data_IF_874348039518
#
_entry.id   IF_874348039518
#
_cell.length_a   1.000
_cell.length_b   1.000
_cell.length_c   1.000
_cell.angle_alpha   90.00
_cell.angle_beta   90.00
_cell.angle_gamma   90.00
#
_symmetry.space_group_name_H-M   'P 1'
#
loop_
_entity.id
_entity.type
_entity.pdbx_description
1 polymer ?
#
# COMPACT_ATOMS: atom_id res chain seq x y z
N UNK A 1 -46.29 51.25 -3.40
CA UNK A 1 -47.12 50.94 -2.64
C UNK A 1 -46.97 49.42 -1.76
N UNK A 2 -47.35 49.13 -0.67
CA UNK A 2 -46.53 48.35 0.73
C UNK A 2 -45.70 48.05 0.65
N UNK A 3 -44.65 48.76 1.74
CA UNK A 3 -43.76 48.37 2.66
C UNK A 3 -44.50 47.65 3.62
N UNK A 4 -43.36 46.16 3.52
CA UNK A 4 -44.15 45.42 4.77
C UNK A 4 -42.67 45.01 5.97
N UNK A 5 -42.84 45.63 7.08
CA UNK A 5 -42.18 45.61 8.28
C UNK A 5 -42.12 43.88 8.39
N UNK A 6 -41.08 43.23 8.90
CA UNK A 6 -40.89 42.68 9.47
C UNK A 6 -40.31 42.47 11.02
N UNK A 7 -40.92 42.28 11.96
CA UNK A 7 -40.84 42.09 13.34
C UNK A 7 -39.56 41.60 13.73
N UNK A 8 -38.46 41.56 14.54
CA UNK A 8 -37.73 40.59 14.91
C UNK A 8 -38.22 40.19 16.48
N UNK A 9 -38.27 38.67 16.49
CA UNK A 9 -38.76 38.51 17.99
C UNK A 9 -37.51 37.89 18.78
N UNK A 10 -37.44 38.90 20.01
CA UNK A 10 -36.61 38.83 21.23
C UNK A 10 -36.70 37.55 21.60
N UNK A 11 -35.49 36.60 21.64
CA UNK A 11 -35.37 35.22 21.79
C UNK A 11 -33.88 34.40 23.10
N UNK A 12 -33.59 36.35 22.30
CA UNK A 12 -31.86 36.78 22.91
C UNK A 12 -31.35 36.77 24.13
N UNK A 13 -32.52 36.38 25.40
CA UNK A 13 -31.81 36.36 26.84
C UNK A 13 -31.96 35.40 27.37
N UNK A 14 -32.11 34.29 26.63
CA UNK A 14 -31.85 33.15 28.03
C UNK A 14 -30.75 32.43 27.39
N UNK A 15 -30.44 32.38 26.37
CA UNK A 15 -29.45 31.56 25.95
C UNK A 15 -27.49 31.21 26.60
N UNK A 16 -27.46 32.19 27.60
CA UNK A 16 -26.38 32.91 28.10
C UNK A 16 -26.04 32.10 29.42
N UNK A 17 -26.93 31.93 30.04
CA UNK A 17 -27.28 31.03 31.41
C UNK A 17 -26.65 29.28 31.20
N UNK A 18 -26.96 28.82 30.20
CA UNK A 18 -27.10 27.47 29.93
C UNK A 18 -25.58 27.13 29.13
N UNK A 19 -24.46 28.02 28.67
CA UNK A 19 -23.69 27.74 28.21
C UNK A 19 -22.14 27.68 29.30
N UNK A 20 -22.60 28.44 30.57
CA UNK A 20 -22.00 28.05 31.70
C UNK A 20 -21.47 27.10 32.61
N UNK A 21 -23.08 26.40 32.41
CA UNK A 21 -22.70 25.14 33.15
C UNK A 21 -22.46 23.71 32.50
N UNK A 22 -22.52 23.50 31.16
CA UNK A 22 -21.63 22.58 30.03
C UNK A 22 -20.64 22.64 30.40
N UNK A 23 -19.69 23.30 30.69
CA UNK A 23 -18.26 23.26 30.15
C UNK A 23 -17.29 22.31 31.80
N UNK A 24 -18.16 22.41 32.99
CA UNK A 24 -17.49 22.08 33.86
C UNK A 24 -18.19 20.58 34.25
N UNK A 25 -19.00 19.56 33.52
CA UNK A 25 -19.56 18.18 33.58
C UNK A 25 -19.26 17.35 32.88
N UNK A 26 -17.86 17.56 31.83
CA UNK A 26 -17.04 16.73 30.78
C UNK A 26 -15.70 16.17 30.64
N UNK A 27 -15.48 16.18 32.31
CA UNK A 27 -14.61 15.47 33.28
C UNK A 27 -14.86 14.05 33.48
N UNK A 28 -15.50 13.36 32.70
CA UNK A 28 -15.05 11.73 33.53
C UNK A 28 -13.97 11.26 33.04
N UNK A 29 -13.33 10.36 33.71
CA UNK A 29 -12.03 10.06 33.63
C UNK A 29 -12.67 9.05 32.44
N UNK A 30 -12.05 8.90 31.32
CA UNK A 30 -12.02 7.40 30.23
C UNK A 30 -10.93 7.12 30.74
N UNK A 31 -12.14 6.02 31.68
CA UNK A 31 -11.11 4.81 32.07
C UNK A 31 -11.89 3.43 31.13
N UNK A 32 -11.17 2.44 30.40
CA UNK A 32 -11.63 1.58 30.00
C UNK A 32 -12.28 2.06 28.32
N UNK A 33 -11.91 1.93 27.56
CA UNK A 33 -11.67 1.62 26.13
C UNK A 33 -11.65 0.41 25.80
N UNK A 34 -12.10 -0.90 26.79
CA UNK A 34 -12.02 -2.37 26.05
C UNK A 34 -11.75 -2.34 24.82
N UNK A 35 -10.13 -2.65 24.52
CA UNK A 35 -10.34 -2.86 22.44
C UNK A 35 -11.40 -4.05 22.80
N UNK A 36 -11.76 -3.69 21.92
CA UNK A 36 -12.93 -4.73 21.34
C UNK A 36 -11.76 -5.39 20.14
N UNK A 37 -11.42 -6.48 20.77
CA UNK A 37 -10.51 -7.54 19.72
C UNK A 37 -11.59 -7.61 18.80
N UNK A 38 -11.59 -7.17 17.70
CA UNK A 38 -12.61 -7.68 16.79
C UNK A 38 -11.79 -9.28 16.23
N UNK A 39 -12.55 -10.05 16.67
CA UNK A 39 -12.12 -10.94 15.85
C UNK A 39 -12.33 -11.28 14.36
N UNK A 40 -10.93 -11.19 13.71
CA UNK A 40 -11.24 -11.27 12.66
C UNK A 40 -11.43 -12.85 12.17
N UNK A 41 -12.48 -12.98 10.95
CA UNK A 41 -12.94 -14.10 10.82
C UNK A 41 -11.84 -14.40 9.68
N UNK A 42 -11.71 -15.64 10.15
CA UNK A 42 -10.34 -16.53 9.37
C UNK A 42 -10.80 -16.12 7.58
N UNK A 43 -10.10 -16.28 6.97
CA UNK A 43 -10.28 -16.00 5.36
C UNK A 43 -10.55 -17.10 5.14
N UNK A 44 -12.13 -17.34 4.04
CA UNK A 44 -12.65 -18.35 3.13
C UNK A 44 -11.31 -19.47 2.93
N UNK A 45 -11.07 -20.49 2.34
CA UNK A 45 -10.72 -21.19 2.30
C UNK A 45 -10.74 -21.57 0.74
N UNK A 46 -9.40 -21.28 -0.27
CA UNK A 46 -9.18 -21.04 -1.34
C UNK A 46 -9.55 -22.04 -2.47
N UNK A 47 -9.79 -23.11 -1.66
CA UNK A 47 -10.48 -24.80 -2.34
C UNK A 47 -11.81 -25.18 -1.59
N UNK A 48 -12.77 -24.35 -1.71
CA UNK A 48 -14.35 -25.19 -1.48
C UNK A 48 -14.55 -26.59 -0.92
N UNK A 49 -15.02 -26.93 -0.27
CA UNK A 49 -15.50 -28.46 0.16
C UNK A 49 -15.99 -28.92 -0.97
N UNK A 50 -17.01 -28.16 -1.71
CA UNK A 50 -17.60 -28.41 -3.01
C UNK A 50 -17.60 -27.93 -4.12
N UNK A 51 -17.57 -27.84 -5.26
CA UNK A 51 -17.96 -27.40 -6.57
C UNK A 51 -18.67 -28.02 -7.82
N UNK A 52 -19.95 -27.79 -7.44
CA UNK A 52 -20.86 -28.52 -8.51
C UNK A 52 -20.89 -30.13 -8.10
N UNK A 53 -20.61 -31.16 -8.75
CA UNK A 53 -20.92 -32.28 -8.56
C UNK A 53 -19.73 -32.71 -7.75
N UNK A 54 -18.33 -32.07 -7.94
CA UNK A 54 -17.37 -32.33 -7.39
C UNK A 54 -17.16 -32.04 -5.60
N UNK A 55 -16.15 -33.06 -5.10
CA UNK A 55 -15.80 -32.91 -3.79
C UNK A 55 -14.45 -33.17 -3.26
N UNK A 56 -13.88 -31.92 -2.62
CA UNK A 56 -12.89 -32.38 -2.08
C UNK A 56 -12.37 -33.15 -1.04
N UNK A 57 -11.30 -34.25 -1.32
CA UNK A 57 -11.11 -35.59 -0.90
C UNK A 57 -10.19 -34.83 0.44
N UNK A 58 -10.40 -35.65 1.80
CA UNK A 58 -9.44 -35.66 2.91
C UNK A 58 -8.24 -35.17 2.12
N UNK A 59 -7.76 -34.82 3.36
CA UNK A 59 -6.11 -34.31 2.91
C UNK A 59 -5.12 -35.81 2.89
N UNK A 60 -4.47 -35.60 2.13
CA UNK A 60 -3.55 -37.00 2.42
C UNK A 60 -3.67 -37.48 1.02
N UNK A 61 -5.13 -37.52 0.27
CA UNK A 61 -5.79 -37.91 -1.05
C UNK A 61 -5.11 -37.37 -2.24
N UNK A 62 -3.81 -36.27 -1.92
CA UNK A 62 -3.56 -35.65 -3.32
C UNK A 62 -1.37 -35.79 -3.44
N UNK A 63 -1.67 -36.59 -4.41
CA UNK A 63 -0.05 -36.77 -5.23
C UNK A 63 -0.07 -35.48 -6.05
N UNK A 64 1.84 -35.43 -6.38
CA UNK A 64 2.31 -34.34 -6.99
C UNK A 64 1.87 -33.89 -7.45
N UNK A 65 1.11 -32.12 -7.51
CA UNK A 65 1.00 -31.83 -8.60
C UNK A 65 2.05 -31.38 -9.67
N UNK A 66 1.88 -31.65 -10.83
CA UNK A 66 2.93 -31.39 -11.76
C UNK A 66 4.99 -32.06 -11.43
N UNK A 67 5.03 -33.74 -11.58
CA UNK A 67 6.41 -33.75 -11.52
C UNK A 67 7.27 -33.85 -12.33
N UNK A 68 6.67 -32.81 -13.49
CA UNK A 68 7.58 -32.85 -14.74
C UNK A 68 7.55 -30.88 -14.63
N UNK A 69 8.20 -30.11 -13.68
CA UNK A 69 8.22 -28.85 -13.62
C UNK A 69 8.47 -27.99 -12.58
N UNK A 70 7.80 -26.77 -12.61
CA UNK A 70 8.27 -25.82 -11.16
C UNK A 70 7.91 -26.33 -10.09
N UNK A 71 7.14 -28.02 -9.57
CA UNK A 71 7.18 -28.34 -8.47
C UNK A 71 8.40 -28.84 -8.02
N UNK A 72 9.26 -28.91 -8.65
CA UNK A 72 10.52 -29.61 -8.77
C UNK A 72 11.74 -28.87 -8.79
N UNK A 73 11.35 -27.19 -9.09
CA UNK A 73 12.16 -26.32 -8.55
C UNK A 73 13.08 -26.03 -7.58
N UNK A 74 14.34 -25.82 -6.82
CA UNK A 74 14.38 -25.49 -5.87
C UNK A 74 14.59 -24.15 -5.01
N UNK A 75 13.81 -23.43 -6.11
CA UNK A 75 14.27 -22.14 -6.29
C UNK A 75 12.50 -21.40 -6.30
N UNK A 76 11.44 -22.58 -6.57
CA UNK A 76 10.52 -21.83 -6.21
C UNK A 76 9.13 -21.26 -5.51
N UNK A 77 9.74 -21.50 -3.79
CA UNK A 77 9.58 -21.30 -3.00
C UNK A 77 9.73 -19.63 -2.83
N UNK A 78 10.90 -19.64 -2.92
CA UNK A 78 11.68 -18.14 -2.89
C UNK A 78 11.55 -17.62 -3.92
N UNK A 79 11.00 -17.71 -5.28
CA UNK A 79 10.33 -16.91 -6.25
C UNK A 79 8.84 -16.38 -5.65
N UNK A 80 8.15 -17.31 -5.24
CA UNK A 80 6.84 -16.98 -4.88
C UNK A 80 6.83 -16.18 -3.97
N UNK A 81 7.60 -16.28 -2.49
CA UNK A 81 7.93 -15.61 -1.73
C UNK A 81 8.08 -14.15 -1.49
N UNK A 82 9.29 -13.85 -3.07
CA UNK A 82 9.37 -12.66 -3.77
C UNK A 82 8.32 -11.65 -4.20
N UNK A 83 7.55 -12.70 -5.36
CA UNK A 83 6.06 -12.05 -6.02
C UNK A 83 5.04 -12.47 -4.52
N UNK A 84 5.10 -12.25 -3.28
CA UNK A 84 4.33 -12.09 -2.41
C UNK A 84 3.23 -12.63 -1.87
N UNK A 85 3.78 -14.24 -2.32
CA UNK A 85 2.63 -15.26 -1.99
C UNK A 85 2.29 -15.21 -0.18
N UNK A 86 1.23 -15.16 -0.10
CA UNK A 86 0.29 -15.35 1.33
C UNK A 86 -0.18 -15.85 1.81
N UNK A 87 -1.00 -17.05 0.75
CA UNK A 87 -1.07 -18.83 1.36
C UNK A 87 -1.58 -19.85 -0.25
N UNK A 88 -0.89 -20.77 0.30
CA UNK A 88 -1.74 -22.03 -0.57
C UNK A 88 -2.29 -23.37 -0.02
N UNK A 89 -3.31 -23.53 -1.34
CA UNK A 89 -3.72 -24.92 -0.69
C UNK A 89 -3.76 -25.42 -1.66
N UNK A 90 -3.84 -26.92 -1.40
CA UNK A 90 -3.88 -28.11 -2.44
C UNK A 90 -5.25 -29.22 -1.73
N UNK A 91 -5.48 -29.87 -2.91
CA UNK A 91 -6.29 -30.74 -2.64
C UNK A 91 -6.81 -31.49 -3.82
N UNK A 92 -7.28 -32.46 -3.99
CA UNK A 92 -7.78 -34.01 -4.75
C UNK A 92 -9.40 -33.50 -4.77
N UNK A 93 -9.95 -32.37 -6.34
CA UNK A 93 -11.30 -32.76 -6.37
C UNK A 93 -11.71 -34.73 -6.94
N UNK A 94 -13.00 -35.02 -6.56
CA UNK A 94 -13.74 -36.23 -7.23
C UNK A 94 -14.77 -35.56 -7.71
N UNK A 95 -15.15 -36.47 -8.67
CA UNK A 95 -16.72 -36.28 -8.96
C UNK A 95 -17.15 -37.78 -8.41
N UNK A 96 -18.36 -37.48 -7.77
CA UNK A 96 -18.95 -38.42 -6.85
C UNK A 96 -18.01 -39.47 -5.92
N UNK A 97 -18.56 -40.64 -5.64
CA UNK A 97 -17.72 -41.91 -5.43
C UNK A 97 -16.42 -42.69 -6.37
N UNK A 98 -16.92 -42.41 -7.60
CA UNK A 98 -15.71 -43.22 -8.66
C UNK A 98 -15.52 -42.42 -9.80
N UNK A 99 -16.13 -41.27 -9.99
CA UNK A 99 -15.66 -40.58 -11.19
C UNK A 99 -14.06 -39.86 -11.39
N UNK A 100 -13.82 -39.10 -12.27
CA UNK A 100 -12.33 -38.76 -12.48
C UNK A 100 -12.25 -37.95 -11.61
N UNK A 101 -10.68 -37.93 -11.32
CA UNK A 101 -10.08 -37.16 -9.98
C UNK A 101 -9.51 -35.65 -10.91
N UNK A 102 -9.21 -34.82 -9.83
CA UNK A 102 -8.23 -33.26 -10.06
C UNK A 102 -7.20 -33.30 -9.27
N UNK A 103 -6.23 -33.07 -9.28
CA UNK A 103 -5.36 -32.34 -8.55
C UNK A 103 -5.43 -31.08 -9.02
N UNK A 104 -5.64 -29.92 -7.32
CA UNK A 104 -5.52 -28.42 -7.36
C UNK A 104 -4.91 -27.97 -6.51
N UNK A 105 -3.78 -26.86 -6.87
CA UNK A 105 -3.22 -26.11 -6.08
C UNK A 105 -3.94 -24.74 -6.25
N UNK A 106 -3.86 -23.52 -5.77
CA UNK A 106 -4.51 -22.70 -5.47
C UNK A 106 -3.41 -21.67 -4.82
N UNK A 107 -3.15 -20.65 -5.33
CA UNK A 107 -2.51 -19.74 -4.32
C UNK A 107 -2.44 -18.37 -4.72
N UNK A 108 -2.67 -17.67 -3.31
CA UNK A 108 -3.34 -16.87 -2.98
C UNK A 108 -1.72 -15.51 -2.90
N UNK A 109 -1.75 -14.18 -3.51
CA UNK A 109 -0.64 -13.21 -3.78
C UNK A 109 -1.15 -11.68 -3.14
N UNK A 110 -0.20 -10.93 -2.54
CA UNK A 110 -0.82 -9.74 -2.17
C UNK A 110 -1.45 -9.26 -3.14
N UNK A 111 -1.04 -8.86 -4.05
CA UNK A 111 -1.56 -8.14 -5.25
C UNK A 111 -1.71 -8.87 -6.89
N UNK A 112 -2.80 -8.42 -7.46
CA UNK A 112 -2.62 -8.74 -8.97
C UNK A 112 -0.89 -8.90 -9.73
N UNK A 113 -0.09 -8.11 -9.67
CA UNK A 113 1.49 -7.70 -9.97
C UNK A 113 2.21 -9.11 -9.36
N UNK A 114 2.08 -9.65 -8.25
CA UNK A 114 2.68 -10.82 -7.94
C UNK A 114 1.86 -11.61 -8.01
N UNK A 115 0.57 -11.78 -8.54
CA UNK A 115 -0.09 -13.16 -9.09
C UNK A 115 0.32 -13.43 -10.34
N UNK A 116 0.54 -12.36 -10.73
CA UNK A 116 0.94 -12.15 -12.59
C UNK A 116 2.53 -12.79 -12.91
N UNK A 117 3.59 -11.95 -11.83
CA UNK A 117 4.66 -12.44 -11.58
C UNK A 117 4.72 -14.30 -11.32
N UNK A 118 4.39 -14.57 -10.58
CA UNK A 118 4.31 -15.83 -10.11
C UNK A 118 3.53 -17.06 -11.72
N UNK A 119 2.55 -16.41 -11.95
CA UNK A 119 2.01 -16.63 -13.33
C UNK A 119 2.82 -17.11 -14.45
N UNK A 120 3.66 -15.86 -14.58
CA UNK A 120 4.37 -15.73 -15.77
C UNK A 120 5.49 -16.49 -15.78
N UNK A 121 6.19 -17.13 -14.02
CA UNK A 121 7.21 -18.06 -13.80
C UNK A 121 6.32 -19.85 -13.91
N UNK A 122 5.34 -19.92 -13.77
CA UNK A 122 4.66 -21.37 -13.69
C UNK A 122 4.71 -21.81 -15.10
N UNK A 123 4.47 -20.74 -16.02
CA UNK A 123 4.10 -20.78 -18.13
C UNK A 123 5.03 -21.99 -17.96
N UNK A 124 4.57 -23.32 -18.77
CA UNK A 124 5.47 -23.89 -18.89
C UNK A 124 5.78 -23.61 -20.50
N UNK A 125 7.23 -24.53 -21.40
CA UNK A 125 7.30 -23.71 -22.57
C UNK A 125 6.46 -25.00 -23.64
N UNK A 126 6.16 -24.39 -24.33
CA UNK A 126 5.02 -25.18 -25.57
C UNK A 126 3.45 -24.99 -24.88
N UNK A 127 3.37 -24.21 -23.94
CA UNK A 127 1.88 -24.40 -23.26
C UNK A 127 0.71 -23.75 -24.73
N UNK A 128 -0.29 -24.66 -24.58
CA UNK A 128 -1.47 -23.57 -25.37
C UNK A 128 -1.80 -22.27 -24.85
N UNK A 129 -1.94 -20.99 -24.93
CA UNK A 129 -2.24 -19.70 -24.30
C UNK A 129 -4.06 -20.32 -25.11
N UNK A 130 -4.69 -20.06 -23.88
CA UNK A 130 -6.20 -20.03 -24.26
C UNK A 130 -7.01 -18.46 -23.93
N UNK A 131 -6.25 -17.32 -23.76
CA UNK A 131 -6.77 -16.12 -23.59
C UNK A 131 -7.59 -16.22 -21.88
N UNK A 132 -9.11 -15.37 -22.23
CA UNK A 132 -9.46 -15.16 -20.78
C UNK A 132 -10.88 -16.47 -21.20
N UNK A 133 -10.66 -17.60 -21.28
CA UNK A 133 -11.71 -18.59 -21.25
C UNK A 133 -11.83 -19.11 -19.91
N UNK A 134 -10.64 -18.96 -19.07
CA UNK A 134 -10.73 -19.60 -17.42
C UNK A 134 -10.08 -18.87 -16.88
N UNK A 135 -10.13 -17.74 -15.43
CA UNK A 135 -9.98 -16.70 -15.34
C UNK A 135 -9.18 -15.25 -16.31
N UNK A 136 -8.45 -14.80 -16.02
CA UNK A 136 -7.51 -13.37 -17.05
C UNK A 136 -7.06 -14.01 -17.65
N UNK A 137 -6.19 -14.93 -17.61
CA UNK A 137 -5.21 -15.77 -18.36
C UNK A 137 -5.17 -17.36 -18.10
N UNK A 138 -5.26 -17.85 -19.07
CA UNK A 138 -5.10 -19.50 -19.09
C UNK A 138 -3.86 -19.96 -20.26
N UNK A 139 -3.42 -20.90 -19.43
CA UNK A 139 -2.40 -21.60 -20.15
C UNK A 139 -2.63 -23.27 -19.94
N UNK A 140 -2.22 -23.99 -21.07
CA UNK A 140 -3.05 -25.34 -21.30
C UNK A 140 -1.39 -26.27 -21.49
N UNK A 141 -1.23 -27.34 -20.82
CA UNK A 141 -0.31 -28.17 -21.78
C UNK A 141 -0.52 -29.72 -21.25
N UNK A 142 -1.46 -30.36 -22.36
CA UNK A 142 -1.55 -32.18 -22.14
C UNK A 142 -2.43 -31.96 -21.12
N UNK A 143 -2.70 -32.06 -19.56
CA UNK A 143 -3.30 -32.21 -18.85
C UNK A 143 -3.12 -30.99 -17.67
N UNK A 144 -2.11 -30.41 -17.90
CA UNK A 144 -1.73 -29.40 -16.99
C UNK A 144 -2.61 -28.14 -17.42
N UNK A 145 -3.14 -27.42 -16.51
CA UNK A 145 -4.03 -26.47 -16.41
C UNK A 145 -3.42 -25.18 -15.29
N UNK A 146 -3.03 -24.00 -16.08
CA UNK A 146 -3.02 -23.03 -15.06
C UNK A 146 -3.64 -22.22 -15.70
N UNK A 147 -4.13 -21.49 -14.73
CA UNK A 147 -4.79 -19.85 -15.02
C UNK A 147 -4.56 -18.92 -13.43
N UNK A 148 -4.88 -17.65 -14.04
CA UNK A 148 -4.55 -16.75 -13.16
C UNK A 148 -6.35 -15.72 -12.90
N UNK A 149 -6.58 -15.55 -11.98
CA UNK A 149 -7.43 -14.76 -11.66
C UNK A 149 -7.89 -14.05 -10.53
N UNK A 150 -7.41 -12.50 -10.46
CA UNK A 150 -6.63 -11.12 -10.20
C UNK A 150 -5.62 -11.84 -9.42
N UNK A 151 -5.61 -11.98 -7.49
CA UNK A 151 -4.83 -12.45 -6.94
C UNK A 151 -4.42 -13.54 -6.97
N UNK A 152 -4.91 -14.23 -7.26
CA UNK A 152 -4.48 -16.24 -7.40
C UNK A 152 -4.16 -16.58 -8.51
N UNK A 153 -3.53 -17.61 -8.27
CA UNK A 153 -2.77 -18.76 -9.27
C UNK A 153 -3.48 -19.91 -8.66
N UNK A 154 -4.09 -20.62 -10.22
CA UNK A 154 -4.48 -21.94 -10.34
C UNK A 154 -3.79 -22.87 -11.55
N UNK A 155 -2.89 -23.86 -10.25
CA UNK A 155 -2.29 -25.34 -10.93
C UNK A 155 -3.50 -26.00 -11.02
N UNK A 156 -4.26 -27.06 -12.02
CA UNK A 156 -4.61 -28.26 -11.41
C UNK A 156 -4.04 -29.43 -12.87
N UNK A 157 -4.23 -30.28 -12.34
CA UNK A 157 -3.94 -31.75 -13.24
C UNK A 157 -5.04 -32.72 -13.33
N UNK A 158 -5.34 -32.76 -14.68
CA UNK A 158 -6.50 -33.95 -14.73
C UNK A 158 -6.85 -33.89 -15.99
N UNK A 159 -7.76 -35.01 -16.31
CA UNK A 159 -8.15 -35.45 -17.53
C UNK A 159 -8.88 -34.00 -18.47
N UNK A 160 -8.52 -33.74 -19.76
CA UNK A 160 -9.35 -32.52 -20.86
C UNK A 160 -10.55 -32.87 -21.12
N UNK A 161 -11.49 -32.20 -20.21
CA UNK A 161 -12.75 -32.56 -20.55
C UNK A 161 -13.92 -31.48 -19.94
N UNK A 162 -14.94 -31.23 -20.46
CA UNK A 162 -16.33 -30.39 -20.08
C UNK A 162 -15.84 -29.92 -18.62
N UNK A 163 -16.20 -31.23 -18.08
CA UNK A 163 -16.46 -31.31 -16.68
C UNK A 163 -15.11 -31.06 -16.02
N UNK A 164 -13.89 -31.15 -16.18
CA UNK A 164 -12.81 -30.73 -15.47
C UNK A 164 -12.67 -29.05 -15.58
N UNK A 165 -13.50 -28.63 -16.94
CA UNK A 165 -13.30 -27.08 -17.32
C UNK A 165 -14.02 -26.43 -16.16
N UNK A 166 -15.15 -27.19 -16.26
CA UNK A 166 -16.69 -26.62 -15.02
C UNK A 166 -16.44 -26.75 -13.68
N UNK A 167 -15.41 -27.27 -13.26
CA UNK A 167 -15.08 -27.66 -12.27
C UNK A 167 -14.03 -26.15 -11.92
N UNK A 168 -13.24 -26.13 -13.02
CA UNK A 168 -12.25 -25.16 -12.57
C UNK A 168 -12.72 -23.85 -13.02
N UNK A 169 -14.09 -23.72 -13.39
CA UNK A 169 -14.53 -22.48 -13.46
C UNK A 169 -15.34 -22.11 -12.53
N UNK A 170 -15.89 -23.18 -12.01
CA UNK A 170 -16.31 -22.89 -10.49
C UNK A 170 -15.29 -22.44 -9.23
N UNK A 171 -14.31 -23.12 -9.37
CA UNK A 171 -13.41 -22.78 -8.63
C UNK A 171 -13.38 -21.31 -8.86
N UNK A 172 -12.85 -21.09 -9.73
CA UNK A 172 -12.71 -19.16 -9.83
C UNK A 172 -13.48 -18.22 -9.46
N UNK A 173 -15.11 -19.02 -9.48
CA UNK A 173 -16.38 -18.20 -8.96
C UNK A 173 -15.72 -17.85 -7.26
N UNK A 174 -15.61 -18.46 -6.68
CA UNK A 174 -14.68 -18.85 -4.73
C UNK A 174 -13.60 -17.87 -4.86
N UNK A 175 -12.39 -18.18 -5.63
CA UNK A 175 -11.32 -17.12 -5.59
C UNK A 175 -10.96 -15.95 -5.42
N UNK A 176 -10.72 -15.21 -3.94
CA UNK A 176 -10.78 -14.36 -3.82
C UNK A 176 -10.68 -12.71 -4.41
N UNK A 177 -11.62 -11.86 -4.94
CA UNK A 177 -11.49 -10.80 -5.67
C UNK A 177 -10.89 -9.73 -4.81
N UNK A 178 -9.69 -9.46 -5.24
CA UNK A 178 -9.39 -7.81 -4.50
C UNK A 178 -9.58 -6.94 -5.77
N UNK A 179 -10.15 -5.51 -4.88
CA UNK A 179 -10.46 -4.30 -5.80
C UNK A 179 -9.56 -3.33 -5.75
N UNK A 180 -9.76 -2.10 -6.52
CA UNK A 180 -8.51 -0.74 -6.62
C UNK A 180 -7.60 -0.88 -7.09
N UNK A 181 -6.09 -0.44 -6.41
CA UNK A 181 -5.06 -0.26 -7.53
C UNK A 181 -4.52 -1.87 -7.42
N UNK A 182 -4.88 -3.44 -6.20
CA UNK A 182 -4.10 -4.08 -5.86
C UNK A 182 -4.56 -5.15 -6.80
N UNK A 183 -5.84 -4.60 -7.48
CA UNK A 183 -6.71 -5.88 -8.27
C UNK A 183 -6.31 -5.61 -9.79
N UNK A 184 -5.75 -4.28 -10.58
CA UNK A 184 -5.14 -4.01 -11.44
C UNK A 184 -3.88 -5.25 -11.92
N UNK A 185 -3.82 -5.63 -12.77
CA UNK A 185 -2.28 -6.36 -13.85
C UNK A 185 -1.71 -5.23 -14.15
N UNK A 186 -0.61 -5.45 -14.00
CA UNK A 186 0.72 -4.73 -14.88
C UNK A 186 0.34 -4.57 -15.89
N UNK A 187 0.74 -3.18 -16.11
CA UNK A 187 0.79 -2.76 -17.20
C UNK A 187 1.78 -3.20 -18.45
N UNK A 188 3.20 -3.34 -17.74
CA UNK A 188 4.33 -3.21 -18.25
C UNK A 188 4.21 -4.17 -19.50
N UNK A 189 3.53 -5.69 -19.32
CA UNK A 189 3.50 -7.02 -20.08
C UNK A 189 2.67 -6.47 -21.59
N UNK A 190 1.70 -5.51 -21.30
CA UNK A 190 0.60 -4.95 -22.71
C UNK A 190 1.56 -4.27 -23.30
N UNK A 191 2.53 -3.36 -23.10
CA UNK A 191 3.23 -3.11 -24.20
C UNK A 191 4.19 -3.92 -25.28
N UNK A 192 4.14 -4.96 -24.95
CA UNK A 192 4.89 -6.16 -26.10
C UNK A 192 4.05 -6.11 -27.09
N UNK A 193 4.55 -5.60 -28.16
CA UNK A 193 4.72 -5.71 -29.70
C UNK A 193 4.21 -7.10 -30.08
N UNK A 194 3.09 -7.36 -30.57
CA UNK A 194 2.35 -8.63 -30.54
C UNK A 194 3.36 -9.41 -31.54
N UNK A 195 3.82 -8.99 -32.51
CA UNK A 195 4.06 -9.57 -34.35
C UNK A 195 5.51 -10.40 -33.96
N UNK A 196 5.57 -11.54 -34.28
CA UNK A 196 6.15 -12.49 -33.60
C UNK A 196 6.38 -12.55 -32.63
N UNK A 197 5.92 -12.15 -31.48
CA UNK A 197 5.69 -12.54 -30.14
C UNK A 197 5.41 -13.66 -29.96
N UNK A 198 6.80 -15.24 -29.31
CA UNK A 198 6.09 -16.45 -28.59
C UNK A 198 5.57 -15.84 -26.98
N UNK A 199 4.11 -15.93 -27.26
CA UNK A 199 3.68 -16.00 -25.47
C UNK A 199 3.75 -16.65 -24.49
N UNK A 200 4.26 -17.78 -24.93
CA UNK A 200 4.26 -18.53 -23.75
C UNK A 200 6.01 -18.61 -23.26
N UNK A 201 6.89 -17.04 -23.64
CA UNK A 201 8.15 -17.23 -23.68
C UNK A 201 8.34 -15.51 -22.43
N UNK A 202 6.94 -15.07 -22.98
CA UNK A 202 6.61 -13.75 -21.88
C UNK A 202 6.84 -14.13 -20.29
N UNK A 203 7.85 -13.36 -19.78
CA UNK A 203 7.99 -13.40 -18.44
C UNK A 203 7.86 -12.38 -17.21
N UNK A 204 7.61 -11.99 -16.73
CA UNK A 204 7.45 -10.83 -15.59
C UNK A 204 7.68 -11.08 -14.65
N UNK A 205 8.86 -10.09 -13.96
CA UNK A 205 9.19 -10.27 -12.33
C UNK A 205 9.47 -8.81 -11.72
N UNK A 206 9.27 -8.96 -10.61
CA UNK A 206 9.20 -7.85 -9.60
C UNK A 206 10.43 -8.04 -8.56
N UNK A 207 11.41 -8.79 -8.36
CA UNK A 207 12.45 -9.05 -7.88
C UNK A 207 13.20 -10.13 -8.65
N UNK A 208 14.90 -9.96 -8.43
CA UNK A 208 15.76 -10.03 -8.73
C UNK A 208 15.97 -11.82 -9.10
N UNK A 209 15.24 -12.30 -7.86
CA UNK A 209 15.47 -14.02 -7.63
C UNK A 209 14.62 -14.48 -8.99
N UNK A 210 12.67 -14.17 -8.66
CA UNK A 210 12.44 -14.30 -10.45
C UNK A 210 12.61 -13.61 -11.11
N UNK A 211 13.13 -13.11 -11.60
CA UNK A 211 13.93 -12.20 -13.22
C UNK A 211 15.12 -13.20 -13.52
N UNK A 212 16.46 -13.21 -12.46
CA UNK A 212 17.28 -14.33 -13.30
C UNK A 212 16.82 -15.75 -13.22
N UNK A 213 16.32 -16.30 -12.33
CA UNK A 213 15.15 -17.61 -12.37
C UNK A 213 14.56 -17.94 -13.81
N UNK A 214 14.20 -16.88 -14.69
CA UNK A 214 13.61 -16.95 -15.80
C UNK A 214 14.27 -16.51 -17.08
N UNK A 215 15.17 -16.25 -16.78
CA UNK A 215 16.36 -16.57 -17.31
C UNK A 215 16.38 -14.61 -18.20
N UNK A 216 16.66 -13.73 -17.27
CA UNK A 216 16.88 -12.39 -17.51
C UNK A 216 18.29 -12.26 -18.02
N UNK A 217 18.63 -11.52 -18.59
CA UNK A 217 20.03 -11.05 -19.38
C UNK A 217 20.80 -10.38 -18.59
N UNK A 218 20.00 -9.45 -17.48
CA UNK A 218 21.30 -8.65 -16.43
C UNK A 218 21.50 -9.12 -15.14
N UNK A 219 22.02 -8.97 -14.60
CA UNK A 219 22.20 -9.52 -13.48
C UNK A 219 21.28 -9.11 -12.21
N UNK A 220 20.07 -9.69 -12.03
CA UNK A 220 18.72 -8.73 -10.97
C UNK A 220 19.59 -7.91 -10.06
N UNK A 221 20.32 -7.62 -9.23
CA UNK A 221 21.12 -6.44 -8.46
C UNK A 221 21.62 -5.45 -9.28
N UNK A 222 21.56 -5.11 -10.49
CA UNK A 222 21.84 -3.87 -11.25
C UNK A 222 19.94 -3.80 -11.93
N UNK A 223 19.33 -4.60 -12.31
CA UNK A 223 18.47 -3.60 -13.07
C UNK A 223 17.69 -2.91 -12.06
N UNK A 224 17.28 -2.65 -10.54
CA UNK A 224 16.74 -1.87 -9.52
C UNK A 224 15.50 -2.24 -8.89
N UNK A 225 15.57 -3.68 -8.21
CA UNK A 225 14.49 -3.72 -7.91
C UNK A 225 14.10 -3.47 -6.95
N UNK A 226 15.02 -2.96 -6.29
CA UNK A 226 15.28 -2.11 -5.15
C UNK A 226 14.68 -0.67 -4.87
N UNK A 227 14.94 -0.43 -6.23
CA UNK A 227 14.18 0.76 -6.31
C UNK A 227 12.86 0.51 -7.08
N UNK A 228 12.19 -0.21 -6.91
CA UNK A 228 10.75 -1.23 -7.12
C UNK A 228 10.83 -0.79 -8.85
N UNK A 229 11.84 -1.29 -9.55
CA UNK A 229 11.74 -1.60 -11.00
C UNK A 229 10.86 -2.75 -11.06
N UNK A 230 10.13 -2.75 -12.17
CA UNK A 230 9.71 -3.78 -12.90
C UNK A 230 9.90 -4.57 -14.22
N UNK A 231 10.23 -5.55 -14.27
CA UNK A 231 10.76 -6.23 -15.27
C UNK A 231 9.83 -7.07 -16.10
N UNK A 232 10.07 -6.91 -17.65
CA UNK A 232 9.33 -8.20 -18.67
C UNK A 232 10.76 -8.74 -19.48
N UNK A 233 10.67 -10.35 -20.00
CA UNK A 233 11.04 -10.17 -20.78
C UNK A 233 10.27 -11.03 -21.77
N UNK A 234 10.13 -11.31 -22.87
CA UNK A 234 10.11 -12.08 -24.47
C UNK A 234 11.05 -12.24 -25.70
N UNK A 235 10.61 -13.50 -25.88
CA UNK A 235 11.36 -14.06 -27.02
C UNK A 235 10.12 -13.69 -28.64
N UNK A 236 11.20 -13.29 -29.45
CA UNK A 236 10.72 -13.08 -30.95
C UNK A 236 11.10 -14.19 -31.80
N UNK A 237 9.97 -14.95 -32.38
CA UNK A 237 10.55 -16.18 -33.09
C UNK A 237 11.28 -16.03 -34.13
N UNK A 238 12.46 -16.32 -34.42
CA UNK A 238 13.68 -16.69 -34.73
C UNK A 238 14.73 -15.30 -35.24
N UNK A 239 14.23 -14.16 -33.76
CA UNK A 239 15.42 -13.28 -33.47
C UNK A 239 16.03 -13.05 -32.63
N UNK A 240 15.72 -13.07 -31.69
CA UNK A 240 15.93 -12.71 -29.83
C UNK A 240 15.30 -12.73 -28.78
N UNK A 241 15.77 -11.33 -27.71
CA UNK A 241 14.71 -11.66 -26.83
C UNK A 241 14.52 -10.16 -26.37
N UNK A 242 13.77 -9.36 -26.55
CA UNK A 242 13.08 -7.86 -25.48
C UNK A 242 12.58 -8.02 -23.98
N UNK A 243 14.09 -7.31 -23.58
CA UNK A 243 13.96 -6.94 -21.89
C UNK A 243 13.41 -5.20 -22.00
N UNK A 244 12.20 -5.43 -21.17
CA UNK A 244 11.67 -4.19 -20.99
C UNK A 244 11.54 -4.11 -19.17
N UNK A 245 12.27 -3.09 -18.87
CA UNK A 245 12.22 -2.71 -17.58
C UNK A 245 11.43 -1.24 -17.54
N UNK A 246 10.58 -1.35 -16.39
CA UNK A 246 9.98 0.55 -15.80
C UNK A 246 10.58 -0.11 -14.63
N UNK A 247 10.66 2.17 -14.84
CA UNK A 247 10.72 2.01 -13.18
C UNK A 247 9.74 3.50 -12.80
N UNK A 248 10.23 3.78 -11.35
CA UNK A 248 8.85 4.45 -10.94
C UNK A 248 9.08 6.58 -11.75
N UNK A 249 10.59 6.58 -11.54
CA UNK A 249 11.19 7.59 -12.24
C UNK A 249 11.73 8.03 -13.29
N UNK A 250 11.98 8.69 -14.06
CA UNK A 250 12.49 8.90 -15.53
C UNK A 250 14.32 9.27 -14.81
N UNK A 251 14.55 9.61 -13.68
CA UNK A 251 15.45 9.88 -13.14
C UNK A 251 16.12 8.71 -12.71
N UNK A 252 15.94 7.62 -11.96
CA UNK A 252 15.81 6.58 -11.92
C UNK A 252 16.23 5.97 -13.02
N UNK A 253 15.16 5.81 -14.24
CA UNK A 253 15.39 5.10 -15.16
C UNK A 253 16.86 5.82 -16.19
N UNK A 254 17.49 6.86 -16.09
CA UNK A 254 18.56 7.11 -16.51
C UNK A 254 19.65 7.06 -15.82
N UNK A 255 19.71 6.51 -14.40
CA UNK A 255 20.86 6.24 -13.58
C UNK A 255 21.01 4.73 -14.12
N UNK A 256 19.72 4.40 -14.18
CA UNK A 256 20.42 2.25 -14.28
C UNK A 256 20.41 2.72 -16.19
N UNK A 257 20.05 3.10 -16.98
CA UNK A 257 20.77 2.91 -18.28
C UNK A 257 21.82 2.98 -18.46
N UNK A 258 22.75 4.04 -17.75
CA UNK A 258 24.29 4.10 -17.61
C UNK A 258 25.01 2.61 -17.51
N UNK A 259 24.42 2.06 -15.95
CA UNK A 259 24.62 0.69 -15.75
C UNK A 259 24.31 -0.24 -16.62
N UNK A 260 23.69 -0.47 -16.98
CA UNK A 260 23.05 -1.43 -18.43
C UNK A 260 24.18 -1.44 -19.16
N UNK A 261 24.10 -0.25 -20.15
CA UNK A 261 25.18 0.18 -20.93
C UNK A 261 26.06 -0.44 -20.90
N UNK A 262 27.21 -0.17 -19.26
CA UNK A 262 27.95 -0.96 -18.89
C UNK A 262 27.83 -2.43 -18.78
N UNK A 263 27.67 -2.72 -18.39
CA UNK A 263 27.60 -4.26 -18.35
C UNK A 263 27.37 -5.42 -19.95
N UNK A 264 26.25 -4.00 -20.66
CA UNK A 264 26.05 -5.00 -21.78
C UNK A 264 27.70 -4.73 -22.90
N UNK A 265 28.06 -3.53 -22.59
CA UNK A 265 29.31 -3.53 -23.36
C UNK A 265 30.30 -4.19 -22.75
N UNK A 266 30.25 -4.88 -21.38
CA UNK A 266 31.86 -5.40 -20.90
C UNK A 266 30.98 -7.13 -21.32
N UNK A 267 30.55 -7.20 -21.86
CA UNK A 267 29.88 -9.13 -22.23
C UNK A 267 30.59 -8.78 -23.71
N UNK A 268 30.54 -7.63 -24.17
CA UNK A 268 30.93 -7.57 -25.46
C UNK A 268 30.02 -8.73 -26.70
N UNK A 269 30.36 -9.36 -27.76
CA UNK A 269 29.82 -9.74 -28.86
C UNK A 269 28.75 -10.60 -28.64
N UNK A 270 28.99 -11.55 -27.51
CA UNK A 270 28.19 -12.74 -27.17
C UNK A 270 26.74 -12.32 -26.46
N UNK A 271 26.65 -11.36 -26.62
CA UNK A 271 24.99 -10.94 -26.18
C UNK A 271 24.01 -10.57 -27.81
N UNK A 272 24.73 -10.90 -28.98
CA UNK A 272 23.93 -10.90 -30.35
C UNK A 272 24.10 -9.42 -30.31
N UNK A 273 22.96 -9.00 -30.85
CA UNK A 273 22.49 -7.50 -31.84
C UNK A 273 21.84 -6.53 -30.27
N UNK A 274 22.81 -5.64 -29.74
CA UNK A 274 22.12 -4.55 -28.67
C UNK A 274 21.54 -3.64 -29.02
N UNK A 275 20.32 -3.43 -28.90
CA UNK A 275 20.07 -2.05 -29.49
C UNK A 275 19.33 -1.59 -27.74
N UNK A 276 19.55 -0.41 -27.20
CA UNK A 276 19.45 0.10 -25.87
C UNK A 276 18.49 1.33 -26.07
N UNK A 277 17.37 1.81 -25.59
CA UNK A 277 16.63 2.75 -25.61
C UNK A 277 15.44 3.34 -24.78
N UNK A 278 15.66 4.24 -24.28
CA UNK A 278 14.89 4.84 -22.74
C UNK A 278 14.15 5.70 -23.30
N UNK A 279 12.61 5.61 -22.69
CA UNK A 279 11.45 6.79 -23.15
C UNK A 279 11.00 7.09 -21.51
N UNK A 280 11.22 8.07 -21.14
CA UNK A 280 10.39 8.05 -19.82
C UNK A 280 11.38 7.35 -19.42
N UNK A 281 10.24 6.63 -18.25
CA UNK A 281 10.64 5.75 -17.11
C UNK A 281 10.71 4.22 -17.70
N UNK A 282 10.79 4.11 -18.94
CA UNK A 282 10.90 2.75 -19.72
C UNK A 282 12.60 2.67 -20.26
N UNK A 283 13.31 1.48 -20.18
CA UNK A 283 14.28 1.14 -20.49
C UNK A 283 14.22 -0.02 -21.55
N UNK A 284 14.44 -0.72 -22.52
CA UNK A 284 14.40 -1.07 -23.63
C UNK A 284 15.31 -1.73 -23.69
N UNK A 285 15.46 -2.84 -24.31
CA UNK A 285 16.86 -3.64 -24.72
C UNK A 285 16.51 -4.85 -25.03
N UNK A 286 17.17 -4.81 -26.48
CA UNK A 286 16.98 -6.37 -27.00
C UNK A 286 18.27 -7.30 -26.95
N UNK A 287 18.52 -8.12 -27.22
CA UNK A 287 19.73 -9.26 -27.31
C UNK A 287 19.46 -10.79 -27.97
N UNK A 288 20.65 -11.45 -28.69
CA UNK A 288 20.47 -12.03 -29.56
C UNK A 288 20.34 -12.33 -31.09
N UNK A 289 19.67 -12.48 -32.05
CA UNK A 289 20.14 -12.61 -33.41
C UNK A 289 19.19 -11.45 -34.40
N UNK A 290 18.84 -10.40 -33.89
CA UNK A 290 18.53 -9.08 -34.26
C UNK A 290 18.79 -8.85 -35.63
N UNK A 291 17.91 -8.44 -36.55
CA UNK A 291 19.06 -7.42 -37.85
C UNK A 291 18.80 -6.13 -37.12
N UNK A 292 19.75 -5.28 -37.20
CA UNK A 292 19.95 -4.12 -36.28
C UNK A 292 18.72 -2.97 -36.44
N UNK A 293 18.27 -3.05 -38.13
CA UNK A 293 17.24 -2.19 -38.27
C UNK A 293 15.83 -2.92 -37.42
N UNK A 294 15.53 -4.13 -37.77
CA UNK A 294 14.49 -4.68 -36.94
C UNK A 294 14.49 -3.92 -35.51
N UNK A 295 15.68 -4.46 -35.01
CA UNK A 295 15.58 -3.98 -33.42
C UNK A 295 15.26 -2.65 -33.09
N UNK A 296 16.14 -1.80 -34.29
CA UNK A 296 15.65 -0.66 -33.72
C UNK A 296 14.49 -0.06 -34.12
N UNK A 297 13.75 -0.73 -35.19
CA UNK A 297 11.88 -0.76 -35.56
C UNK A 297 11.61 -0.60 -33.87
N UNK A 298 11.23 -2.21 -33.59
CA UNK A 298 11.13 -2.69 -32.64
C UNK A 298 11.19 -1.55 -31.23
N UNK A 299 12.24 -1.40 -30.62
CA UNK A 299 12.15 -0.46 -29.77
C UNK A 299 12.00 0.88 -29.81
N UNK A 300 11.76 1.65 -31.85
CA UNK A 300 11.10 2.83 -31.75
C UNK A 300 9.76 2.38 -31.52
N UNK A 301 9.21 1.71 -31.91
CA UNK A 301 7.16 1.44 -32.18
C UNK A 301 7.00 1.20 -30.85
N UNK A 302 7.53 1.00 -29.48
CA UNK A 302 6.86 1.00 -27.93
C UNK A 302 6.55 2.61 -27.37
N UNK A 303 5.85 2.96 -27.24
CA UNK A 303 5.14 3.91 -26.84
C UNK A 303 4.48 3.81 -25.48
N UNK A 304 4.58 3.76 -24.26
CA UNK A 304 4.14 4.06 -23.37
C UNK A 304 3.77 5.28 -23.76
N UNK A 305 2.08 4.55 -23.50
CA UNK A 305 0.62 6.16 -23.19
C UNK A 305 1.42 6.39 -21.55
N UNK A 306 2.09 7.53 -21.75
CA UNK A 306 2.22 8.65 -20.74
C UNK A 306 1.19 9.49 -20.77
N UNK A 307 -0.04 9.37 -19.85
CA UNK A 307 -1.05 10.32 -19.88
C UNK A 307 -0.09 11.38 -18.74
N UNK A 308 0.65 12.21 -19.04
CA UNK A 308 1.05 13.39 -18.66
C UNK A 308 0.17 13.85 -17.91
N UNK A 309 -0.62 14.12 -16.53
CA UNK A 309 -1.09 14.53 -15.80
C UNK A 309 -1.28 15.76 -15.64
N UNK A 310 -0.25 16.07 -16.23
CA UNK A 310 0.56 17.94 -16.09
C UNK A 310 -0.40 18.65 -17.26
N UNK A 311 -1.80 18.57 -17.92
CA UNK A 311 -2.31 18.89 -18.75
C UNK A 311 -4.21 18.62 -17.99
N UNK A 312 -4.42 18.08 -16.77
CA UNK A 312 -5.25 18.89 -16.38
C UNK A 312 -4.80 19.82 -15.50
N UNK A 313 -5.32 20.81 -16.12
CA UNK A 313 -4.51 22.35 -15.09
C UNK A 313 -5.13 21.86 -13.88
N UNK A 314 -4.22 22.48 -12.92
CA UNK A 314 -4.77 22.56 -11.37
C UNK A 314 -5.84 22.94 -11.27
N UNK A 315 -6.77 22.59 -10.91
CA UNK A 315 -7.78 23.69 -10.81
C UNK A 315 -6.90 24.66 -9.45
N UNK A 316 -6.86 26.30 -10.66
CA UNK A 316 -5.80 26.98 -10.05
C UNK A 316 -6.48 26.86 -8.88
N UNK A 317 -5.61 26.81 -7.87
CA UNK A 317 -6.26 27.34 -6.12
C UNK A 317 -5.84 29.07 -6.30
N UNK A 318 -7.12 29.30 -6.52
CA UNK A 318 -7.20 30.56 -6.55
C UNK A 318 -6.91 30.98 -5.58
N UNK A 319 -5.30 31.57 -5.24
CA UNK A 319 -4.60 31.83 -4.23
C UNK A 319 -5.64 32.78 -3.11
N UNK A 320 -6.53 34.14 -3.50
CA UNK A 320 -7.12 34.76 -2.89
C UNK A 320 -8.15 33.42 -1.51
N UNK A 321 -7.94 32.33 -2.51
CA UNK A 321 -9.22 31.09 -1.45
C UNK A 321 -8.28 30.86 -0.53
N UNK A 322 -7.31 30.79 -0.96
CA UNK A 322 -6.43 29.91 0.18
C UNK A 322 -6.25 31.14 1.36
N UNK A 323 -5.96 32.31 0.72
CA UNK A 323 -5.42 33.22 1.64
C UNK A 323 -6.38 33.75 2.40
N UNK A 324 -7.57 33.87 2.01
CA UNK A 324 -8.98 33.63 2.62
C UNK A 324 -9.27 32.63 3.63
N UNK A 325 -9.00 31.40 3.43
CA UNK A 325 -9.10 30.13 4.66
C UNK A 325 -8.25 30.73 5.80
N UNK A 326 -6.62 30.48 5.49
CA UNK A 326 -5.69 31.02 6.35
C UNK A 326 -6.07 32.29 7.62
N UNK A 327 -6.40 33.33 6.91
CA UNK A 327 -6.94 34.55 7.62
C UNK A 327 -7.70 34.11 8.15
N UNK A 328 -9.15 33.43 7.87
CA UNK A 328 -9.82 33.22 8.85
C UNK A 328 -9.99 32.16 9.90
N UNK A 329 -8.78 31.28 9.65
CA UNK A 329 -8.22 30.28 10.69
C UNK A 329 -7.57 31.42 11.66
N UNK A 330 -7.00 32.13 11.08
CA UNK A 330 -6.15 33.11 11.97
C UNK A 330 -6.69 33.89 12.90
N UNK A 331 -7.94 34.27 12.37
CA UNK A 331 -8.79 35.59 12.86
C UNK A 331 -9.39 34.73 14.13
N UNK A 332 -10.03 33.52 13.60
CA UNK A 332 -10.63 32.45 14.41
C UNK A 332 -10.03 32.38 16.06
N UNK A 333 -8.50 32.30 15.48
CA UNK A 333 -7.67 31.90 16.73
C UNK A 333 -7.17 33.04 17.71
N UNK A 334 -6.90 34.35 16.99
CA UNK A 334 -7.31 35.31 17.49
C UNK A 334 -8.16 35.95 18.47
N UNK A 335 -9.75 35.47 17.87
CA UNK A 335 -10.37 35.49 18.91
C UNK A 335 -10.51 34.86 19.78
N UNK A 336 -10.57 33.28 19.46
CA UNK A 336 -10.41 32.91 20.96
C UNK A 336 -9.91 33.13 22.02
N UNK A 337 -8.75 33.29 21.74
CA UNK A 337 -7.23 33.41 22.49
C UNK A 337 -8.03 35.03 23.38
N UNK A 338 -8.56 35.63 22.62
CA UNK A 338 -9.09 36.98 24.00
C UNK A 338 -9.85 37.15 23.62
N UNK A 339 -11.06 35.97 23.64
CA UNK A 339 -12.49 35.54 24.68
C UNK A 339 -11.60 35.06 26.17
N UNK A 340 -10.48 34.28 25.90
CA UNK A 340 -9.68 33.26 26.85
C UNK A 340 -9.05 33.97 27.57
N UNK A 341 -8.55 35.39 27.59
CA UNK A 341 -7.71 35.92 28.43
C UNK A 341 -9.00 37.18 28.39
N UNK A 342 -9.58 37.11 28.73
CA UNK A 342 -10.84 37.99 28.61
C UNK A 342 -11.69 37.41 29.90
N UNK A 343 -11.98 36.18 29.73
CA UNK A 343 -12.55 35.27 30.87
C UNK A 343 -11.16 35.37 31.97
N UNK A 344 -10.43 34.79 31.65
CA UNK A 344 -9.29 34.57 32.79
C UNK A 344 -9.09 36.00 33.35
N UNK A 345 -8.95 37.23 33.16
CA UNK A 345 -9.37 38.37 33.93
C UNK A 345 -10.67 38.55 34.72
N UNK A 346 -11.64 38.27 34.25
CA UNK A 346 -12.78 38.66 34.77
C UNK A 346 -13.09 37.37 36.08
N UNK A 347 -12.31 36.33 35.58
CA UNK A 347 -12.37 35.11 36.81
C UNK A 347 -11.56 35.67 38.00
N UNK A 348 -10.27 36.10 37.64
CA UNK A 348 -9.16 36.47 38.19
C UNK A 348 -9.28 37.42 39.26
N UNK A 349 -9.95 38.50 39.20
CA UNK A 349 -10.97 40.02 39.20
C UNK A 349 -12.36 38.79 40.33
N UNK A 350 -12.97 38.24 39.95
CA UNK A 350 -13.89 37.53 40.62
C UNK A 350 -13.07 36.91 41.97
N UNK A 351 -12.52 35.96 41.92
CA UNK A 351 -11.64 35.43 43.00
C UNK A 351 -10.97 36.35 43.65
N UNK A 352 -10.43 36.97 43.02
CA UNK A 352 -9.22 37.97 43.89
C UNK A 352 -10.61 38.93 45.02
N UNK A 353 -11.39 39.77 44.40
CA UNK A 353 -12.33 39.81 44.92
C UNK A 353 -13.29 39.22 46.15
N UNK A 354 -13.74 38.37 45.87
CA UNK A 354 -14.33 37.21 46.67
C UNK A 354 -13.54 36.75 47.84
N UNK A 355 -12.05 36.44 47.69
CA UNK A 355 -11.27 36.08 48.40
C UNK A 355 -11.01 36.88 49.60
N UNK A 356 -10.95 38.39 49.02
CA UNK A 356 -10.87 39.78 50.01
C UNK A 356 -12.00 39.93 50.75
N UNK A 357 -13.17 39.47 50.22
CA UNK A 357 -14.41 40.30 51.02
C UNK A 357 -14.24 38.84 51.94
N UNK A 358 -14.27 38.01 51.64
CA UNK A 358 -14.27 37.02 52.84
C UNK A 358 -13.28 37.02 54.51
N UNK A 359 -11.93 37.52 53.86
CA UNK A 359 -10.97 38.27 54.71
C UNK A 359 -11.61 39.38 55.50
N UNK A 360 -12.44 40.53 55.13
CA UNK A 360 -12.76 41.33 55.84
C UNK A 360 -14.17 40.74 56.41
N UNK A 361 -14.63 39.86 55.96
CA UNK A 361 -15.80 38.97 56.78
C UNK A 361 -15.17 38.80 58.10
N UNK A 362 -13.70 38.05 58.34
CA UNK A 362 -13.24 36.83 59.08
C UNK A 362 -12.68 38.38 60.09
N UNK A 363 -12.72 40.11 59.66
CA UNK A 363 -11.88 40.95 60.74
C UNK A 363 -10.61 41.09 59.97
N UNK A 364 -10.14 40.60 59.07
CA UNK A 364 -8.63 40.50 58.60
C UNK A 364 -8.70 41.36 57.54
N UNK A 365 -7.43 42.14 56.97
CA UNK A 365 -7.17 43.03 56.00
C UNK A 365 -7.34 42.40 54.81
N UNK A 366 -8.41 43.45 54.20
CA UNK A 366 -8.71 42.79 52.57
C UNK A 366 -7.48 42.47 51.74
N UNK A 367 -6.37 43.01 51.93
CA UNK A 367 -4.54 42.73 51.24
C UNK A 367 -3.65 42.12 52.37
N UNK A 368 -2.75 40.93 51.99
CA UNK A 368 -1.73 40.68 52.53
C UNK A 368 -0.70 41.39 52.22
N UNK A 369 -0.01 42.43 52.67
CA UNK A 369 1.37 43.17 52.30
C UNK A 369 2.42 41.96 51.37
N UNK A 370 2.70 42.15 50.22
CA UNK A 370 3.28 40.64 49.76
C UNK A 370 4.62 40.76 50.48
N UNK A 371 4.82 39.43 51.15
CA UNK A 371 6.12 39.09 51.67
C UNK A 371 7.16 39.59 50.10
N UNK A 372 8.32 40.19 50.22
CA UNK A 372 9.23 40.36 49.16
C UNK A 372 10.65 39.46 49.75
N UNK A 373 10.44 38.43 49.42
CA UNK A 373 11.84 36.99 49.32
C UNK A 373 12.86 38.02 48.88
N UNK A 374 13.71 38.82 49.65
CA UNK A 374 14.62 39.50 49.38
C UNK A 374 15.80 38.68 48.96
N UNK A 375 16.01 38.09 47.88
CA UNK A 375 17.03 37.08 48.12
C UNK A 375 18.74 38.55 47.95
N UNK A 376 19.47 37.92 48.71
CA UNK A 376 20.43 38.51 48.85
C UNK A 376 21.57 37.60 48.02
N UNK A 377 22.05 38.47 46.94
CA UNK A 377 22.88 37.45 46.21
C UNK A 377 24.32 38.34 46.67
N UNK A 378 24.38 38.69 47.46
CA UNK A 378 26.32 39.30 48.01
C UNK A 378 26.80 38.59 48.26
N UNK A 379 26.62 37.13 48.39
CA UNK A 379 27.67 36.30 48.90
C UNK A 379 28.09 36.19 50.12
N UNK A 380 27.31 37.15 51.19
CA UNK A 380 28.16 37.43 52.64
C UNK A 380 27.05 36.04 53.64
N UNK A 381 27.32 35.32 54.69
CA UNK A 381 26.95 34.74 55.51
C UNK A 381 25.90 35.56 56.29
N UNK A 382 24.81 35.02 56.24
CA UNK A 382 23.98 35.96 57.37
C UNK A 382 23.90 35.60 58.53
N UNK A 383 24.69 36.92 59.71
CA UNK A 383 24.82 36.99 60.84
C UNK A 383 24.11 35.75 61.54
N UNK A 384 24.69 35.05 62.15
CA UNK A 384 23.71 34.14 62.93
C UNK A 384 23.90 34.64 64.09
N UNK A 385 22.28 34.94 64.43
CA UNK A 385 21.43 35.49 65.38
C UNK A 385 21.41 34.40 66.84
N UNK A 386 22.30 34.27 67.80
CA UNK A 386 21.79 33.17 68.77
C UNK A 386 21.14 34.13 69.82
N UNK A 387 19.71 33.33 70.39
CA UNK A 387 19.09 33.63 71.05
C UNK A 387 19.49 32.88 72.30
N UNK A 388 20.42 34.05 73.05
CA UNK A 388 20.94 32.70 74.52
C UNK A 388 20.17 32.86 75.22
N UNK A 389 19.73 31.64 76.10
CA UNK A 389 18.62 31.75 76.86
C UNK A 389 18.37 32.62 78.34
N UNK A 390 17.45 33.78 78.15
CA UNK A 390 17.87 34.46 79.28
C UNK A 390 17.63 33.91 80.76
N UNK A 391 18.58 34.03 81.35
CA UNK A 391 17.65 33.57 83.14
C UNK A 391 16.60 34.41 83.97
N UNK A 392 16.12 33.39 84.41
CA UNK A 392 14.69 33.74 85.15
C UNK A 392 15.02 34.55 86.25
N UNK A 393 13.67 35.00 86.90
CA UNK A 393 13.89 35.21 88.15
C UNK A 393 13.88 36.67 89.16
N UNK A 394 12.69 36.60 89.44
CA UNK A 394 12.55 37.55 90.65
C UNK A 394 11.64 39.08 90.41
N UNK A 395 10.77 38.71 91.71
CA UNK A 395 10.29 40.28 92.17
C UNK A 395 8.34 39.95 92.10
#
# INVERSE_FOLDING_TARGET
>A
MAVGERRVPGTARVLWVAIVGAVVSSWTPVWGQEAKTTLVEPPAPLLPHEVGTWVLQPEGSAGPVGTDGVAGDPKIQTVLAEDGLKREERGVYREGNTGPSVTVMARQFVDATGAHAAYSYVVKPGSEYRGTGLGDETNLKGSHYLFRSGTSVVEAEGARSPKTEALLSGLQGHLPKVGGPKGLPPLLPTLLPAKGLERESVKYAVGPVSYEAMGGILPGGIVGFDKAAEAVTAKYAGRGQLTMLLYPTPEIAGEKLRVVEKELHDRGPSAGTIVIRRTGTLLLVTTGTWPLEEAKELVQGIRPRMDVTWNKQMPQVEFHTEVRKTYSLLASIAIFCGFGALAAIVLGLSLGAGRAAVRVLQGKPAATEPEFLRIDLSGRPAPIHFDGPGAGAKG
#
